data_IF_843598680668
#
_entry.id   IF_843598680668
#
_cell.length_a   1.000
_cell.length_b   1.000
_cell.length_c   1.000
_cell.angle_alpha   90.00
_cell.angle_beta   90.00
_cell.angle_gamma   90.00
#
_symmetry.space_group_name_H-M   'P 1'
#
loop_
_entity.id
_entity.type
_entity.pdbx_description
1 polymer ?
#
# COMPACT_ATOMS: atom_id res chain seq x y z
N UNK A 1 17.89 3.51 2.26
CA UNK A 1 18.42 1.94 2.01
C UNK A 1 17.29 0.84 3.29
N UNK A 2 16.58 1.01 2.56
CA UNK A 2 15.80 -0.14 3.37
C UNK A 2 16.28 -1.62 3.54
N UNK A 3 17.25 -1.92 2.63
CA UNK A 3 17.80 -2.81 2.64
C UNK A 3 18.60 -3.51 3.54
N UNK A 4 18.96 -2.30 4.50
CA UNK A 4 20.00 -2.39 6.04
C UNK A 4 18.96 -3.39 6.74
N UNK A 5 17.96 -3.19 6.90
CA UNK A 5 16.30 -3.29 7.92
C UNK A 5 16.13 -4.83 7.85
N UNK A 6 16.62 -5.57 6.84
CA UNK A 6 16.19 -7.01 6.35
C UNK A 6 14.77 -7.27 5.29
N UNK A 7 13.83 -6.06 5.37
CA UNK A 7 12.78 -6.05 4.33
C UNK A 7 12.93 -5.64 3.24
N UNK A 8 14.19 -7.20 2.74
CA UNK A 8 13.89 -6.55 0.39
C UNK A 8 12.67 -6.29 -0.15
N UNK A 9 11.61 -6.72 0.47
CA UNK A 9 10.93 -6.74 -0.34
C UNK A 9 10.77 -5.23 -0.10
N UNK A 10 10.49 -4.13 0.43
CA UNK A 10 9.99 -2.99 0.27
C UNK A 10 10.78 -1.89 -0.43
N UNK A 11 11.91 -2.48 -0.63
CA UNK A 11 13.67 -1.88 -1.22
C UNK A 11 13.04 -2.33 -2.88
N UNK A 12 12.05 -3.06 -3.27
CA UNK A 12 11.86 -3.57 -4.92
C UNK A 12 10.70 -2.78 -5.01
N UNK A 13 9.79 -2.37 -4.25
CA UNK A 13 8.21 -1.81 -4.80
C UNK A 13 8.23 0.04 -4.38
N UNK A 14 8.44 0.22 -2.92
CA UNK A 14 8.65 1.63 -2.39
C UNK A 14 9.01 2.64 -3.71
N UNK A 15 8.51 2.78 -4.83
CA UNK A 15 8.61 4.08 -5.84
C UNK A 15 8.83 5.67 -4.89
N UNK A 16 8.73 6.32 -5.81
CA UNK A 16 8.11 7.40 -5.56
C UNK A 16 6.98 7.74 -5.36
N UNK A 17 5.86 6.89 -5.12
CA UNK A 17 4.60 6.67 -5.18
C UNK A 17 4.01 7.93 -6.54
N UNK A 18 4.84 8.06 -7.76
CA UNK A 18 4.34 8.54 -8.98
C UNK A 18 3.16 7.73 -9.36
N UNK A 19 3.29 6.60 -9.46
CA UNK A 19 2.35 5.86 -10.26
C UNK A 19 2.28 3.92 -9.78
N UNK A 20 2.01 4.04 -8.60
CA UNK A 20 2.71 2.66 -7.60
C UNK A 20 0.96 2.07 -7.38
N UNK A 21 1.42 0.89 -8.34
CA UNK A 21 -0.20 -0.32 -8.11
C UNK A 21 0.64 -1.40 -7.85
N UNK A 22 -0.41 -1.95 -6.69
CA UNK A 22 -0.09 -3.30 -5.83
C UNK A 22 -1.41 -4.31 -6.34
N UNK A 23 -1.46 -5.71 -6.11
CA UNK A 23 -2.03 -6.43 -6.43
C UNK A 23 -2.22 -7.48 -5.55
N UNK A 24 -3.32 -6.80 -4.60
CA UNK A 24 -3.28 -8.11 -3.64
C UNK A 24 -4.64 -8.86 -3.27
N UNK A 25 -4.46 -10.45 -3.24
CA UNK A 25 -5.69 -10.65 -2.41
C UNK A 25 -6.36 -10.29 -1.56
N UNK A 26 -7.81 -10.45 -1.33
CA UNK A 26 -8.66 -10.00 0.05
C UNK A 26 -8.40 -11.24 0.59
N UNK A 27 -8.09 -10.60 1.75
CA UNK A 27 -7.69 -11.95 2.83
C UNK A 27 -8.98 -12.40 3.50
N UNK A 28 -10.08 -11.87 2.67
CA UNK A 28 -11.55 -12.22 2.99
C UNK A 28 -12.36 -13.32 2.27
N UNK A 29 -12.18 -13.02 0.86
CA UNK A 29 -12.92 -13.41 -0.05
C UNK A 29 -11.60 -13.88 -1.20
N UNK A 30 -10.25 -13.69 -1.04
CA UNK A 30 -9.20 -14.14 -2.12
C UNK A 30 -9.33 -13.18 -3.31
N UNK A 31 -10.44 -12.66 -3.51
CA UNK A 31 -10.39 -11.71 -4.83
C UNK A 31 -9.37 -11.15 -4.81
N UNK A 32 -8.52 -11.14 -5.83
CA UNK A 32 -7.44 -9.79 -6.32
C UNK A 32 -8.04 -8.30 -6.15
N UNK A 33 -7.36 -7.70 -5.84
CA UNK A 33 -7.87 -5.91 -5.25
C UNK A 33 -6.62 -5.21 -5.68
N UNK A 34 -6.99 -4.26 -6.57
CA UNK A 34 -5.97 -3.37 -6.93
C UNK A 34 -5.97 -2.15 -6.00
N UNK A 35 -4.36 -1.82 -5.66
CA UNK A 35 -4.59 -0.45 -4.97
C UNK A 35 -3.76 0.60 -5.29
N UNK A 36 -4.28 1.60 -6.15
CA UNK A 36 -3.02 2.35 -6.77
C UNK A 36 -3.30 3.67 -5.16
N UNK A 37 -1.86 4.04 -5.55
CA UNK A 37 -1.13 5.39 -5.00
C UNK A 37 -0.52 6.00 -5.41
N UNK A 38 -0.65 6.93 -5.90
CA UNK A 38 0.18 8.41 -6.59
C UNK A 38 -1.06 9.13 -7.72
N UNK A 39 -0.82 9.39 -8.58
CA UNK A 39 -1.53 10.62 -9.46
C UNK A 39 -2.53 10.16 -9.63
N UNK A 40 -2.82 8.86 -10.34
CA UNK A 40 -3.75 7.63 -10.55
C UNK A 40 -4.98 8.08 -9.67
N UNK A 41 -4.23 8.02 -8.91
CA UNK A 41 -5.43 8.42 -7.06
C UNK A 41 -4.90 7.53 -6.06
N UNK A 42 -5.52 7.83 -4.81
CA UNK A 42 -5.72 6.69 -3.75
C UNK A 42 -7.06 5.77 -3.62
N UNK A 43 -7.02 4.73 -4.27
CA UNK A 43 -8.07 4.33 -3.77
C UNK A 43 -8.07 2.20 -4.02
N UNK A 44 -9.05 1.51 -3.88
CA UNK A 44 -8.60 -0.20 -4.17
C UNK A 44 -9.94 -0.30 -4.77
N UNK A 45 -9.40 -1.22 -5.74
CA UNK A 45 -11.03 -1.58 -7.26
C UNK A 45 -10.49 -2.67 -7.67
N UNK A 46 -11.32 -3.46 -8.15
CA UNK A 46 -11.64 -4.31 -9.04
C UNK A 46 -10.88 -4.22 -10.31
N UNK A 47 -9.85 -4.91 -11.27
CA UNK A 47 -9.30 -4.83 -12.49
C UNK A 47 -10.12 -5.51 -13.65
N UNK A 48 -11.10 -4.70 -14.03
CA UNK A 48 -11.83 -5.39 -15.25
C UNK A 48 -10.78 -5.13 -16.72
N UNK A 49 -10.57 -6.05 -17.82
CA UNK A 49 -9.85 -6.01 -18.69
C UNK A 49 -10.52 -5.46 -19.73
N UNK A 50 -11.53 -4.96 -19.65
CA UNK A 50 -11.78 -3.58 -20.78
C UNK A 50 -12.04 -2.71 -20.25
N UNK A 51 -12.51 -2.37 -18.84
CA UNK A 51 -12.47 -0.48 -18.28
C UNK A 51 -11.21 -0.20 -17.38
N UNK A 52 -10.69 -1.41 -16.72
CA UNK A 52 -9.58 -0.70 -16.01
C UNK A 52 -10.12 -0.86 -14.83
N UNK A 53 -9.74 -0.06 -13.60
CA UNK A 53 -10.20 -0.01 -12.29
C UNK A 53 -11.83 0.08 -11.76
N UNK A 54 -12.56 -0.80 -11.76
CA UNK A 54 -13.88 -0.28 -11.69
C UNK A 54 -14.29 -0.57 -9.83
N UNK A 55 -15.35 -0.12 -9.33
CA UNK A 55 -15.34 -0.20 -8.07
C UNK A 55 -14.98 0.18 -7.33
N UNK A 56 -14.52 1.70 -7.50
CA UNK A 56 -13.24 1.92 -6.81
C UNK A 56 -14.10 2.58 -5.40
N UNK A 57 -13.20 2.40 -4.21
CA UNK A 57 -13.24 2.66 -3.07
C UNK A 57 -12.33 3.68 -2.39
N UNK A 58 -12.19 4.46 -1.65
CA UNK A 58 -11.35 5.58 -1.49
C UNK A 58 -10.31 5.05 -0.17
N UNK A 59 -9.22 4.99 -0.15
CA UNK A 59 -7.82 4.60 0.88
C UNK A 59 -8.27 5.23 2.22
N UNK A 60 -8.03 4.92 2.86
CA UNK A 60 -8.36 5.35 4.58
C UNK A 60 -6.52 5.64 5.19
N UNK A 61 -6.17 6.90 4.95
CA UNK A 61 -4.72 6.74 5.31
C UNK A 61 -4.41 6.66 6.72
N UNK A 62 -3.31 5.92 7.21
CA UNK A 62 -3.03 6.03 8.43
C UNK A 62 -2.88 7.20 8.68
N UNK A 63 -3.10 7.68 10.32
CA UNK A 63 -2.39 8.70 11.25
C UNK A 63 -0.72 8.59 11.36
N UNK A 64 -0.59 9.65 10.88
CA UNK A 64 1.25 9.56 11.86
C UNK A 64 1.33 8.95 12.66
N UNK A 65 0.57 9.30 13.62
CA UNK A 65 0.50 8.76 14.97
C UNK A 65 0.64 6.82 15.49
N UNK A 66 -0.43 7.09 14.36
CA UNK A 66 -0.61 5.29 14.29
C UNK A 66 0.51 4.23 13.10
N UNK A 67 1.22 5.43 12.52
CA UNK A 67 2.63 4.55 12.36
C UNK A 67 2.87 4.13 13.18
N UNK A 68 3.83 2.70 12.94
CA UNK A 68 4.57 2.37 14.30
C UNK A 68 5.92 1.55 13.11
N UNK A 69 6.99 1.10 13.86
CA UNK A 69 8.30 0.70 13.07
C UNK A 69 8.82 1.10 12.14
N UNK A 70 8.63 0.25 11.08
CA UNK A 70 9.69 0.88 9.70
C UNK A 70 8.42 1.79 8.78
N UNK A 71 7.28 1.87 8.97
CA UNK A 71 6.58 2.75 8.44
C UNK A 71 6.18 4.20 8.59
N UNK A 72 6.57 4.15 10.62
CA UNK A 72 6.83 5.69 11.17
C UNK A 72 8.40 6.33 10.88
N UNK A 73 9.29 5.36 10.45
CA UNK A 73 10.29 5.75 10.47
C UNK A 73 10.55 6.35 8.79
N UNK A 74 10.26 5.50 8.18
CA UNK A 74 9.77 5.72 6.27
C UNK A 74 9.12 7.32 6.32
N UNK A 75 7.75 7.05 6.91
CA UNK A 75 7.10 8.39 6.55
C UNK A 75 8.28 9.82 7.98
N UNK A 76 8.33 9.88 9.13
CA UNK A 76 9.16 11.00 9.15
C UNK A 76 10.30 11.68 8.29
N UNK A 77 11.14 10.37 7.96
CA UNK A 77 12.47 10.63 6.59
C UNK A 77 11.58 11.56 5.63
N UNK A 78 10.67 11.04 5.47
CA UNK A 78 10.44 11.69 4.00
C UNK A 78 9.56 12.91 4.43
N UNK A 79 9.45 13.30 5.31
CA UNK A 79 8.77 14.23 5.80
C UNK A 79 9.88 15.50 6.29
N UNK A 80 11.16 14.94 7.28
CA UNK A 80 12.36 15.80 7.48
C UNK A 80 13.01 16.06 6.25
N UNK A 81 12.65 15.59 5.10
CA UNK A 81 13.61 15.60 3.94
C UNK A 81 12.86 16.37 3.06
N UNK A 82 11.62 16.63 3.23
CA UNK A 82 10.77 17.93 2.43
C UNK A 82 9.78 17.05 1.48
N UNK A 83 10.09 15.79 1.22
CA UNK A 83 9.61 14.92 -0.01
C UNK A 83 7.77 14.72 0.86
N UNK A 84 6.64 15.49 0.14
CA UNK A 84 5.52 15.50 0.57
C UNK A 84 4.97 14.78 0.09
N UNK A 85 4.82 14.27 -1.43
CA UNK A 85 4.41 12.90 -1.89
C UNK A 85 4.99 11.80 -1.70
N UNK A 86 6.08 11.35 -1.14
CA UNK A 86 6.49 10.48 -0.51
C UNK A 86 6.38 9.91 0.33
N UNK A 87 6.02 11.46 1.64
CA UNK A 87 5.33 10.67 2.42
C UNK A 87 3.58 10.84 2.68
N UNK A 88 2.67 11.11 1.66
CA UNK A 88 1.85 11.11 1.65
C UNK A 88 1.22 9.30 1.12
N UNK A 89 2.54 9.01 0.44
CA UNK A 89 2.16 7.29 -0.06
C UNK A 89 2.45 6.50 0.80
N UNK A 90 3.33 6.90 1.73
CA UNK A 90 3.69 6.31 2.93
C UNK A 90 2.28 6.20 3.91
N UNK A 91 1.91 7.23 4.31
CA UNK A 91 0.91 6.92 5.34
C UNK A 91 -0.53 6.30 4.54
N UNK A 92 -1.11 6.12 3.26
CA UNK A 92 -1.79 5.83 2.44
C UNK A 92 -1.44 3.85 2.43
N UNK A 93 -0.07 3.52 1.61
CA UNK A 93 -0.04 2.43 2.02
C UNK A 93 0.20 1.38 3.52
N UNK A 94 0.47 2.27 4.50
CA UNK A 94 0.84 1.98 5.56
C UNK A 94 -0.65 2.07 6.47
N UNK A 95 -1.84 2.55 5.74
CA UNK A 95 -3.24 2.92 5.87
C UNK A 95 -4.23 1.85 5.79
N UNK A 96 -5.30 1.53 5.10
CA UNK A 96 -6.62 0.41 5.02
C UNK A 96 -7.13 0.91 3.39
N UNK A 97 -7.33 -0.43 2.94
CA UNK A 97 -8.24 -0.40 2.06
C UNK A 97 -9.47 -1.21 1.96
N UNK A 98 -10.72 -1.07 1.41
CA UNK A 98 -11.60 -2.04 1.51
C UNK A 98 -11.81 -2.54 0.17
N UNK A 99 -11.79 -3.87 0.29
CA UNK A 99 -12.25 -4.82 -0.94
C UNK A 99 -14.07 -4.41 -2.06
N UNK A 100 -14.04 -4.55 -3.00
CA UNK A 100 -14.98 -3.98 -3.38
C UNK A 100 -16.26 -4.91 -3.66
N UNK A 101 -15.42 -5.89 -3.37
CA UNK A 101 -16.56 -6.70 -3.65
C UNK A 101 -16.98 -7.80 -2.25
N UNK A 102 -16.57 -7.63 -0.91
CA UNK A 102 -17.02 -7.81 0.42
C UNK A 102 -16.72 -7.10 1.01
N UNK A 103 -16.42 -5.75 0.92
CA UNK A 103 -16.29 -4.31 1.67
C UNK A 103 -15.50 -5.06 3.13
N UNK A 104 -14.96 -6.03 3.15
CA UNK A 104 -13.69 -6.17 4.26
C UNK A 104 -12.66 -5.05 3.74
N UNK A 105 -12.45 -4.83 4.78
CA UNK A 105 -11.32 -3.77 5.34
C UNK A 105 -10.13 -4.46 5.86
N UNK A 106 -8.81 -4.22 5.38
CA UNK A 106 -7.83 -4.90 5.46
C UNK A 106 -6.80 -3.37 5.60
N UNK A 107 -5.33 -3.61 6.07
CA UNK A 107 -3.99 -3.13 6.13
C UNK A 107 -3.13 -3.62 5.03
N UNK A 108 -3.12 -2.41 4.36
CA UNK A 108 -2.24 -2.76 2.81
C UNK A 108 -0.84 -3.13 2.77
N UNK A 109 -0.21 -2.81 3.89
CA UNK A 109 1.23 -3.30 3.90
C UNK A 109 1.38 -4.28 4.87
N UNK A 110 0.15 -4.78 5.84
CA UNK A 110 0.06 -5.85 5.82
C UNK A 110 0.15 -7.45 5.25
N UNK A 111 -0.69 -7.27 4.15
CA UNK A 111 -1.38 -8.23 3.25
C UNK A 111 -0.08 -8.05 2.40
N UNK A 112 0.29 -6.89 2.09
CA UNK A 112 1.64 -6.50 1.03
C UNK A 112 2.87 -7.57 1.48
N UNK A 113 2.73 -7.46 2.71
CA UNK A 113 4.26 -8.25 3.52
C UNK A 113 4.11 -9.73 3.36
N UNK A 114 2.46 -9.69 3.72
CA UNK A 114 2.51 -11.45 3.94
C UNK A 114 2.26 -12.18 2.25
N UNK A 115 1.73 -11.65 1.29
CA UNK A 115 2.18 -11.92 0.36
C UNK A 115 3.80 -12.09 -0.42
N UNK A 116 4.84 -10.95 0.11
CA UNK A 116 5.94 -10.98 -0.48
C UNK A 116 6.81 -11.11 0.92
N UNK A 117 6.36 -11.93 1.79
CA UNK A 117 7.31 -12.18 3.01
C UNK A 117 7.86 -13.81 1.83
N UNK A 118 9.57 -13.90 1.73
CA UNK A 118 10.25 -15.00 1.74
C UNK A 118 10.21 -16.50 2.43
N UNK A 119 9.05 -17.47 1.41
CA UNK A 119 9.15 -18.79 2.47
C UNK A 119 10.65 -19.20 2.88
N UNK A 120 11.06 -19.21 4.16
CA UNK A 120 12.53 -19.51 4.72
C UNK A 120 12.10 -21.04 4.45
N UNK A 121 12.24 -21.85 3.49
CA UNK A 121 12.86 -23.52 3.31
C UNK A 121 13.72 -23.63 4.20
#
# INVERSE_FOLDING_TARGET
MLAAKGQYHWSAVLGDFTDDFYHLACPHCAVEVTIAIGDHGRYSAIRDWHQGDVDRRVLRQASPEGLSGIGRWMHETAVRDGHKALADGIAHLFGKGECPCCASVFNIAEEYTSANRPVLR
#
